data_IF_521048832546
#
_entry.id   IF_521048832546
#
_cell.length_a   1.000
_cell.length_b   1.000
_cell.length_c   1.000
_cell.angle_alpha   90.00
_cell.angle_beta   90.00
_cell.angle_gamma   90.00
#
_symmetry.space_group_name_H-M   'P 1'
#
loop_
_entity.id
_entity.type
_entity.pdbx_description
1 polymer ?
#
# COMPACT_ATOMS: atom_id res chain seq x y z
N UNK A 1 -22.24 3.50 -22.55
CA UNK A 1 -22.24 4.05 -21.40
C UNK A 1 -20.56 4.29 -21.74
N UNK A 2 -19.56 5.54 -22.28
CA UNK A 2 -18.33 5.82 -22.19
C UNK A 2 -18.17 5.41 -20.49
N UNK A 3 -17.37 4.37 -20.05
CA UNK A 3 -16.86 4.69 -18.86
C UNK A 3 -15.55 5.74 -18.75
N UNK A 4 -16.23 6.44 -17.88
CA UNK A 4 -15.40 7.75 -17.40
C UNK A 4 -13.92 7.52 -17.34
N UNK A 5 -13.02 8.01 -18.33
CA UNK A 5 -11.45 7.81 -18.07
C UNK A 5 -11.10 7.85 -16.80
N UNK A 6 -10.65 7.10 -16.29
CA UNK A 6 -10.21 7.05 -14.69
C UNK A 6 -8.93 7.91 -14.73
N UNK A 7 -9.31 8.76 -14.36
CA UNK A 7 -8.09 10.06 -13.73
C UNK A 7 -6.93 9.58 -13.00
N UNK A 8 -6.07 9.63 -14.01
CA UNK A 8 -4.38 9.20 -13.38
C UNK A 8 -3.68 10.38 -12.15
N UNK A 9 -4.06 9.68 -10.88
CA UNK A 9 -3.49 10.03 -9.85
C UNK A 9 -2.14 9.68 -9.32
N UNK A 10 -1.17 10.43 -9.50
CA UNK A 10 0.17 9.58 -9.75
C UNK A 10 0.71 9.97 -7.92
N UNK A 11 1.31 8.83 -7.47
CA UNK A 11 2.00 9.43 -6.45
C UNK A 11 3.87 8.56 -6.93
N UNK A 12 4.59 8.96 -6.00
CA UNK A 12 6.05 8.23 -6.49
C UNK A 12 6.48 7.50 -5.08
N UNK A 13 7.34 6.79 -4.71
CA UNK A 13 8.09 6.03 -3.60
C UNK A 13 9.29 5.65 -3.78
N UNK A 14 10.69 5.99 -3.36
CA UNK A 14 11.88 5.21 -3.29
C UNK A 14 12.73 6.27 -4.70
N UNK A 15 12.42 7.22 -4.89
CA UNK A 15 13.29 8.18 -6.04
C UNK A 15 14.32 9.18 -5.22
N UNK A 16 15.37 9.28 -5.44
CA UNK A 16 16.05 10.53 -5.19
C UNK A 16 15.66 12.27 -5.55
N UNK A 17 16.20 12.69 -4.96
CA UNK A 17 16.12 14.09 -5.62
C UNK A 17 15.95 14.18 -7.23
N UNK A 18 17.00 13.59 -7.50
CA UNK A 18 16.98 14.35 -9.16
C UNK A 18 16.30 13.20 -9.83
N UNK A 19 16.53 11.97 -9.64
CA UNK A 19 15.48 11.24 -10.69
C UNK A 19 13.60 11.49 -10.24
N UNK A 20 13.67 12.15 -8.83
CA UNK A 20 12.13 12.59 -8.68
C UNK A 20 12.10 13.69 -9.69
N UNK A 21 12.86 14.37 -9.87
CA UNK A 21 12.81 16.17 -11.00
C UNK A 21 12.46 15.87 -12.04
N UNK A 22 13.07 14.30 -12.80
CA UNK A 22 13.16 14.20 -13.58
C UNK A 22 11.78 13.30 -14.23
N UNK A 23 11.40 12.55 -13.41
CA UNK A 23 9.72 11.90 -13.62
C UNK A 23 8.54 13.06 -13.13
N UNK A 24 8.89 13.76 -12.46
CA UNK A 24 8.23 15.30 -12.69
C UNK A 24 7.60 15.62 -13.90
N UNK A 25 9.10 16.28 -14.62
CA UNK A 25 9.47 16.62 -15.87
C UNK A 25 8.53 16.04 -16.93
N UNK A 26 8.12 14.54 -17.06
CA UNK A 26 7.34 13.33 -17.76
C UNK A 26 6.25 13.52 -17.58
N UNK A 27 5.68 13.87 -15.93
CA UNK A 27 4.38 13.53 -15.58
C UNK A 27 3.66 15.34 -15.77
N UNK A 28 4.36 16.23 -16.06
CA UNK A 28 3.87 17.40 -16.86
C UNK A 28 3.61 17.61 -17.91
N UNK A 29 4.01 16.01 -18.79
CA UNK A 29 3.56 16.05 -20.15
C UNK A 29 2.72 15.34 -20.57
N UNK A 30 1.97 14.63 -19.54
CA UNK A 30 0.52 14.23 -19.35
C UNK A 30 -0.49 14.85 -18.48
N UNK A 31 -1.84 14.11 -19.04
CA UNK A 31 -2.69 14.20 -17.94
C UNK A 31 -3.16 13.76 -16.98
N UNK A 32 -2.80 14.20 -15.48
CA UNK A 32 -3.08 13.53 -14.75
C UNK A 32 -2.36 14.13 -13.49
N UNK A 33 -2.73 13.64 -12.26
CA UNK A 33 -2.65 14.57 -10.37
C UNK A 33 -1.18 13.95 -10.43
N UNK A 34 -0.16 14.63 -10.02
CA UNK A 34 0.65 14.37 -9.18
C UNK A 34 0.51 14.76 -7.67
N UNK A 35 0.51 13.90 -6.75
CA UNK A 35 0.50 14.10 -5.55
C UNK A 35 1.25 14.00 -4.58
N UNK A 36 2.48 15.42 -4.54
CA UNK A 36 3.71 15.10 -4.11
C UNK A 36 3.37 15.61 -2.75
N UNK A 37 2.93 14.70 -2.10
CA UNK A 37 3.12 14.24 -0.31
C UNK A 37 3.86 12.96 0.18
N UNK A 38 4.47 13.19 1.15
CA UNK A 38 5.62 11.99 1.94
C UNK A 38 4.76 10.82 2.50
N UNK A 39 3.63 11.36 2.99
CA UNK A 39 1.96 10.22 3.26
C UNK A 39 1.48 9.49 2.19
N UNK A 40 1.23 8.17 2.37
CA UNK A 40 0.31 7.86 0.92
C UNK A 40 -1.25 8.96 1.36
N UNK A 41 -1.52 8.94 -0.40
CA UNK A 41 -2.67 9.44 -0.25
C UNK A 41 -3.39 8.72 -1.85
N UNK A 42 -4.58 8.52 -1.41
CA UNK A 42 -5.59 7.76 -2.31
C UNK A 42 -5.01 7.55 -3.86
N UNK A 43 -4.26 7.21 -4.28
CA UNK A 43 -3.78 7.58 -5.36
C UNK A 43 -4.22 6.20 -6.81
N UNK A 44 -4.46 6.35 -7.82
CA UNK A 44 -4.66 5.31 -8.49
C UNK A 44 -3.45 4.46 -9.14
N UNK A 45 -2.07 5.23 -9.31
CA UNK A 45 -1.33 4.43 -9.88
C UNK A 45 0.31 4.75 -8.85
N UNK A 46 0.87 3.98 -8.21
CA UNK A 46 2.04 4.32 -7.17
C UNK A 46 3.42 3.79 -8.35
N UNK A 47 4.13 5.03 -8.58
CA UNK A 47 5.52 4.80 -9.22
C UNK A 47 6.49 3.82 -8.12
N UNK A 48 6.86 3.52 -8.23
CA UNK A 48 7.97 2.73 -7.33
C UNK A 48 8.99 2.34 -7.74
N UNK A 49 10.45 3.03 -7.64
CA UNK A 49 11.70 2.42 -7.95
C UNK A 49 12.02 1.25 -7.76
N UNK A 50 11.47 0.43 -6.83
CA UNK A 50 12.02 -0.63 -6.16
C UNK A 50 11.11 -1.42 -5.33
N UNK A 51 11.46 -3.06 -5.28
CA UNK A 51 10.32 -3.54 -4.02
C UNK A 51 10.75 -2.78 -3.02
N UNK A 52 9.45 -2.57 -1.78
CA UNK A 52 9.83 -1.91 -0.43
C UNK A 52 9.19 -2.01 0.01
N UNK A 53 9.30 -2.15 1.94
CA UNK A 53 8.24 -1.74 2.47
C UNK A 53 7.91 -0.60 3.37
N UNK A 54 8.09 0.55 2.30
CA UNK A 54 7.83 2.09 2.90
C UNK A 54 6.03 2.13 2.85
N UNK A 55 5.73 2.89 3.20
CA UNK A 55 4.22 3.05 4.02
C UNK A 55 2.96 2.86 2.32
N UNK A 56 3.49 4.15 1.57
CA UNK A 56 2.98 4.00 0.31
C UNK A 56 2.94 2.73 -0.35
N UNK A 57 4.25 2.13 -0.43
CA UNK A 57 4.06 0.58 -1.05
C UNK A 57 2.94 0.14 -0.56
N UNK A 58 3.40 -0.56 0.94
CA UNK A 58 2.24 -1.04 1.53
C UNK A 58 1.12 -0.93 1.23
N UNK A 59 0.36 0.33 1.85
CA UNK A 59 -0.89 0.83 1.16
C UNK A 59 -1.51 0.87 0.00
N UNK A 60 -0.42 1.17 -1.04
CA UNK A 60 -0.86 0.59 -2.64
C UNK A 60 -1.15 -0.56 -2.71
N UNK A 61 -0.65 -1.65 -2.32
CA UNK A 61 -0.66 -2.93 -2.18
C UNK A 61 -2.10 -3.37 -1.46
N UNK A 62 -1.79 -2.72 -0.13
CA UNK A 62 -3.37 -3.42 0.14
C UNK A 62 -4.44 -2.43 -0.05
N UNK A 63 -4.43 -1.62 -0.68
CA UNK A 63 -5.69 -1.12 -1.99
C UNK A 63 -5.94 -1.22 -3.36
N UNK A 64 -4.87 -2.21 -3.75
CA UNK A 64 -4.72 -2.71 -4.89
C UNK A 64 -4.82 -1.64 -6.43
N UNK A 65 -3.38 -1.17 -6.06
CA UNK A 65 -3.62 0.40 -7.32
C UNK A 65 -2.37 -0.69 -7.78
N UNK A 66 -2.31 -0.09 -8.65
CA UNK A 66 -1.34 0.03 -9.87
C UNK A 66 0.26 0.59 -9.44
N UNK A 67 1.07 -0.33 -8.96
CA UNK A 67 2.39 -0.27 -8.56
C UNK A 67 3.52 -0.32 -9.70
N UNK A 68 3.87 0.20 -10.24
CA UNK A 68 4.31 0.44 -11.49
C UNK A 68 6.12 0.63 -11.50
N UNK A 69 6.90 0.48 -12.44
CA UNK A 69 8.43 0.79 -12.45
C UNK A 69 8.50 2.15 -13.48
N UNK A 70 9.34 2.62 -13.24
CA UNK A 70 9.23 4.64 -13.51
C UNK A 70 9.38 4.12 -15.02
N UNK A 71 9.85 3.59 -15.95
CA UNK A 71 9.45 3.14 -17.42
C UNK A 71 7.92 3.58 -17.62
N UNK A 72 7.14 3.02 -16.86
CA UNK A 72 5.93 3.67 -17.04
C UNK A 72 5.92 5.21 -17.44
N UNK A 73 5.79 5.63 -16.91
CA UNK A 73 6.15 7.11 -17.11
C UNK A 73 7.08 8.38 -18.13
N UNK A 74 8.27 7.33 -18.41
CA UNK A 74 9.13 7.80 -19.13
C UNK A 74 8.53 7.42 -20.69
N UNK A 75 8.47 6.15 -20.70
CA UNK A 75 7.44 6.24 -22.00
C UNK A 75 6.38 6.09 -22.24
N UNK A 76 5.40 6.53 -21.57
CA UNK A 76 4.43 7.06 -21.75
C UNK A 76 4.53 8.72 -21.98
N UNK A 77 5.25 9.47 -21.62
CA UNK A 77 5.87 10.86 -21.82
C UNK A 77 6.10 11.24 -22.89
N UNK A 78 7.38 10.18 -23.72
CA UNK A 78 7.52 10.20 -24.85
C UNK A 78 6.78 9.56 -25.59
N UNK A 79 6.15 8.93 -25.55
CA UNK A 79 4.59 8.67 -26.75
C UNK A 79 3.13 9.47 -26.76
N UNK A 80 3.70 10.72 -25.82
CA UNK A 80 2.63 11.94 -25.79
C UNK A 80 1.03 11.32 -25.29
N UNK A 81 1.21 9.77 -24.15
CA UNK A 81 -0.40 9.08 -23.62
C UNK A 81 0.13 8.30 -22.82
N UNK A 82 -0.70 7.94 -22.25
CA UNK A 82 -0.71 6.61 -21.35
C UNK A 82 -1.04 5.45 -22.20
N UNK A 83 0.28 4.68 -21.66
CA UNK A 83 0.32 3.19 -22.07
C UNK A 83 -0.81 2.67 -21.24
N UNK A 84 -0.25 1.02 -21.88
CA UNK A 84 -0.70 0.33 -21.06
C UNK A 84 -0.27 -0.10 -19.88
N UNK A 85 -0.67 -0.67 -18.35
CA UNK A 85 0.13 -0.20 -16.82
C UNK A 85 0.41 -2.32 -17.12
N UNK A 86 0.66 -2.91 -17.77
CA UNK A 86 0.82 -4.66 -17.93
C UNK A 86 1.82 -4.40 -17.28
N UNK A 87 2.86 -4.37 -18.51
CA UNK A 87 3.77 -5.16 -18.60
C UNK A 87 5.04 -4.13 -17.88
N UNK A 88 4.39 -2.58 -17.06
CA UNK A 88 5.07 -2.09 -15.96
C UNK A 88 5.21 -2.41 -14.82
N UNK A 89 4.12 -3.31 -14.77
CA UNK A 89 3.53 -3.77 -13.46
C UNK A 89 4.45 -4.51 -12.74
N UNK A 90 4.90 -3.94 -11.62
CA UNK A 90 5.75 -5.24 -10.29
C UNK A 90 5.02 -6.27 -10.28
N UNK A 91 5.41 -7.51 -10.70
CA UNK A 91 5.29 -8.75 -10.62
C UNK A 91 4.85 -9.15 -12.21
N UNK A 92 4.94 -8.68 -12.91
CA UNK A 92 4.52 -8.43 -14.21
C UNK A 92 5.36 -9.85 -14.87
N UNK A 93 6.91 -9.37 -14.35
CA UNK A 93 7.95 -10.75 -14.35
C UNK A 93 7.96 -11.12 -13.29
N UNK A 94 8.51 -12.38 -12.81
CA UNK A 94 9.03 -12.49 -11.35
C UNK A 94 10.77 -12.92 -11.63
N UNK A 95 11.81 -12.03 -11.51
CA UNK A 95 13.17 -12.50 -11.79
C UNK A 95 13.60 -13.24 -10.51
N UNK A 96 14.81 -14.33 -10.95
CA UNK A 96 15.39 -15.15 -10.20
C UNK A 96 16.27 -15.05 -9.59
N UNK A 97 17.34 -13.91 -10.29
CA UNK A 97 18.58 -13.22 -9.82
C UNK A 97 18.73 -11.97 -8.44
N UNK A 98 17.76 -11.62 -8.14
CA UNK A 98 16.98 -10.77 -7.21
C UNK A 98 16.94 -11.20 -6.21
N UNK A 99 17.71 -10.31 -4.80
CA UNK A 99 17.34 -10.79 -3.35
C UNK A 99 16.28 -10.69 -2.73
N UNK A 100 14.74 -10.27 -4.34
CA UNK A 100 13.33 -10.18 -3.28
C UNK A 100 12.61 -11.92 -3.41
N UNK A 101 12.14 -12.09 -2.65
CA UNK A 101 11.44 -13.11 -2.68
C UNK A 101 10.40 -13.27 -3.84
N UNK A 102 9.85 -14.24 -4.83
CA UNK A 102 8.95 -14.49 -5.61
C UNK A 102 7.84 -14.28 -5.00
N UNK A 103 7.25 -14.11 -4.04
CA UNK A 103 6.13 -13.88 -3.10
C UNK A 103 5.86 -11.90 -2.66
N UNK A 104 7.33 -11.70 -2.67
CA UNK A 104 7.30 -9.95 -2.60
C UNK A 104 7.39 -9.55 -3.79
N UNK A 105 7.93 -10.35 -5.04
CA UNK A 105 8.11 -9.60 -6.20
C UNK A 105 6.30 -9.64 -6.98
N UNK A 106 5.95 -10.66 -6.89
CA UNK A 106 4.56 -10.61 -7.18
C UNK A 106 3.15 -9.87 -6.85
N UNK A 107 3.68 -9.62 -5.25
CA UNK A 107 2.87 -9.20 -4.68
C UNK A 107 1.95 -7.80 -4.88
N UNK A 108 2.14 -6.93 -5.80
CA UNK A 108 1.67 -5.94 -6.39
C UNK A 108 0.62 -5.87 -7.05
N UNK A 109 0.97 -6.81 -8.27
CA UNK A 109 -0.23 -7.78 -9.16
C UNK A 109 -1.16 -8.35 -8.42
N UNK A 110 -0.11 -9.29 -7.62
CA UNK A 110 -0.93 -10.47 -7.05
C UNK A 110 -2.58 -9.87 -6.34
N UNK A 111 -2.08 -9.05 -5.56
CA UNK A 111 -3.32 -8.11 -4.61
C UNK A 111 -3.86 -7.17 -5.44
N UNK A 112 -3.76 -6.71 -6.52
CA UNK A 112 -4.58 -6.08 -7.53
C UNK A 112 -5.79 -6.76 -8.38
N UNK A 113 -5.41 -7.54 -9.18
CA UNK A 113 -5.96 -8.64 -9.76
C UNK A 113 -7.09 -9.35 -8.47
N UNK A 114 -6.21 -9.92 -7.16
CA UNK A 114 -7.47 -10.46 -6.38
C UNK A 114 -8.16 -9.40 -5.63
N UNK A 115 -8.11 -8.13 -5.60
CA UNK A 115 -9.08 -7.35 -5.07
C UNK A 115 -10.18 -6.88 -6.40
N UNK A 116 -9.43 -6.78 -7.44
CA UNK A 116 -10.85 -6.42 -8.68
C UNK A 116 -11.74 -7.76 -9.21
N UNK A 117 -11.22 -9.31 -8.77
CA UNK A 117 -11.70 -10.46 -9.15
C UNK A 117 -12.89 -10.28 -8.15
N UNK A 118 -12.24 -10.28 -6.43
CA UNK A 118 -13.35 -10.51 -5.53
C UNK A 118 -14.53 -9.18 -5.39
N UNK A 119 -13.75 -8.32 -5.87
CA UNK A 119 -14.53 -7.24 -5.79
C UNK A 119 -14.85 -6.46 -4.21
N UNK A 120 -13.55 -7.26 -3.44
CA UNK A 120 -13.24 -6.67 -1.88
C UNK A 120 -12.45 -4.91 -2.24
N UNK A 121 -12.77 -4.08 -0.89
CA UNK A 121 -12.69 -3.33 -1.27
C UNK A 121 -10.86 -2.35 -0.78
N UNK A 122 -10.62 -3.61 -0.56
CA UNK A 122 -9.16 -3.42 -0.18
C UNK A 122 -8.95 -4.76 0.62
N UNK A 123 -7.44 -4.90 0.88
CA UNK A 123 -6.63 -6.22 1.46
C UNK A 123 -7.27 -6.47 3.11
N UNK A 124 -7.49 -5.87 3.69
CA UNK A 124 -7.78 -6.02 5.35
C UNK A 124 -9.63 -5.44 5.66
N UNK A 125 -10.09 -5.44 4.74
CA UNK A 125 -11.50 -5.32 4.70
C UNK A 125 -12.45 -5.96 5.73
N UNK A 126 -11.71 -6.95 6.11
CA UNK A 126 -12.08 -7.75 7.06
C UNK A 126 -11.45 -7.86 8.96
N UNK A 127 -10.74 -6.84 8.35
CA UNK A 127 -10.00 -6.57 9.56
C UNK A 127 -10.34 -5.05 11.15
N UNK A 128 -11.19 -5.99 11.75
CA UNK A 128 -11.43 -5.46 12.98
C UNK A 128 -10.25 -5.12 13.66
N UNK A 129 -9.30 -3.59 13.77
CA UNK A 129 -8.13 -3.79 14.46
C UNK A 129 -7.97 -2.59 15.90
N UNK A 130 -7.24 -3.25 16.69
CA UNK A 130 -6.82 -2.43 17.70
C UNK A 130 -5.19 -2.45 17.20
N UNK A 131 -4.94 -0.67 17.28
CA UNK A 131 -3.82 0.10 17.49
C UNK A 131 -3.44 0.94 18.23
N UNK A 132 -2.64 0.31 19.64
CA UNK A 132 -2.23 1.05 20.91
C UNK A 132 -1.97 2.39 20.25
N UNK A 133 -2.61 3.46 20.59
CA UNK A 133 -2.26 4.73 20.40
C UNK A 133 -1.29 5.27 21.24
N UNK A 134 0.08 5.18 20.77
CA UNK A 134 1.31 6.05 21.25
C UNK A 134 1.41 7.33 20.43
N UNK A 135 0.42 8.39 20.97
CA UNK A 135 0.34 9.38 20.44
C UNK A 135 1.67 10.30 20.01
N UNK A 136 1.93 10.58 18.91
CA UNK A 136 3.23 11.02 18.17
C UNK A 136 4.17 10.14 17.57
N UNK A 137 3.91 8.63 17.37
CA UNK A 137 4.44 7.75 17.23
C UNK A 137 4.36 7.71 15.33
N UNK A 138 5.36 8.49 14.95
CA UNK A 138 5.34 8.62 12.84
C UNK A 138 4.79 6.80 12.47
N UNK A 139 5.57 5.82 13.09
CA UNK A 139 5.53 4.52 12.93
C UNK A 139 4.23 4.26 12.64
N UNK A 140 3.76 4.38 14.11
CA UNK A 140 2.40 3.82 13.94
C UNK A 140 0.90 4.69 13.43
N UNK A 141 1.42 6.10 13.17
CA UNK A 141 0.75 6.80 12.13
C UNK A 141 0.73 6.37 10.54
N UNK A 142 2.20 5.96 10.07
CA UNK A 142 2.24 4.83 8.80
C UNK A 142 1.41 3.82 8.99
N UNK A 143 1.64 2.91 10.41
CA UNK A 143 1.24 1.81 9.78
C UNK A 143 -0.64 2.13 9.94
N UNK A 144 -1.48 3.26 10.46
CA UNK A 144 -2.84 3.29 10.28
C UNK A 144 -3.06 3.70 8.92
N UNK A 145 -2.48 4.54 8.40
CA UNK A 145 -2.84 4.78 6.94
C UNK A 145 -2.71 3.34 5.64
N UNK A 146 -1.48 2.55 6.36
CA UNK A 146 -1.62 1.32 5.49
C UNK A 146 -3.22 0.43 5.81
N UNK A 147 -3.21 0.44 6.86
CA UNK A 147 -4.49 -0.55 7.56
C UNK A 147 -6.19 0.48 6.83
N UNK A 148 -6.11 1.98 6.97
CA UNK A 148 -6.89 2.53 6.34
C UNK A 148 -7.04 2.26 4.47
N UNK A 149 -5.87 2.20 4.26
CA UNK A 149 -5.61 1.84 2.55
C UNK A 149 -6.14 0.67 2.33
N UNK A 150 -6.16 -0.44 2.94
CA UNK A 150 -6.65 -1.66 2.88
C UNK A 150 -7.78 -1.94 3.65
N UNK A 151 -8.72 -0.91 4.02
CA UNK A 151 -10.15 -0.73 4.38
C UNK A 151 -10.19 -1.79 5.53
N UNK A 152 -9.29 -1.69 6.69
CA UNK A 152 -9.51 -2.03 7.98
C UNK A 152 -10.23 -1.06 8.88
N UNK A 153 -11.24 -1.79 9.23
CA UNK A 153 -11.73 -1.14 10.67
C UNK A 153 -10.41 -0.64 12.05
N UNK A 154 -10.80 0.36 12.01
CA UNK A 154 -9.88 0.79 13.54
C UNK A 154 -10.76 0.85 14.28
N UNK A 155 -11.26 0.16 15.19
CA UNK A 155 -11.89 0.31 16.89
C UNK A 155 -10.82 0.65 17.74
N UNK A 156 -11.30 1.65 18.18
CA UNK A 156 -10.92 1.77 19.78
C UNK A 156 -10.89 1.36 20.66
N UNK A 157 -9.95 1.07 21.89
CA UNK A 157 -9.55 -0.19 22.84
C UNK A 157 -11.09 0.08 23.85
N UNK A 158 -12.02 0.98 23.73
CA UNK A 158 -13.05 1.01 24.69
C UNK A 158 -14.35 0.26 23.65
N UNK A 159 -14.32 0.03 22.65
CA UNK A 159 -15.64 -0.22 21.89
C UNK A 159 -16.76 -1.40 22.25
N UNK A 160 -17.05 -1.50 23.35
CA UNK A 160 -18.01 -2.36 23.43
C UNK A 160 -18.71 -3.01 21.95
N UNK A 161 -18.31 -3.99 22.14
CA UNK A 161 -19.17 -5.06 20.67
C UNK A 161 -18.37 -4.79 19.32
N UNK A 162 -17.13 -4.59 19.07
CA UNK A 162 -16.24 -4.93 18.18
C UNK A 162 -15.45 -6.02 18.26
N UNK A 163 -16.07 -7.08 17.54
CA UNK A 163 -15.31 -8.80 17.08
C UNK A 163 -13.92 -8.00 16.90
N UNK A 164 -12.80 -8.20 17.94
CA UNK A 164 -11.60 -7.60 17.66
C UNK A 164 -10.94 -8.74 16.68
N UNK A 165 -10.53 -8.71 15.84
CA UNK A 165 -9.52 -9.90 14.96
C UNK A 165 -7.89 -9.46 15.25
N UNK A 166 -7.80 -8.02 15.02
CA UNK A 166 -6.35 -8.01 15.13
C UNK A 166 -5.75 -7.10 16.45
N UNK A 167 -4.76 -7.14 17.17
CA UNK A 167 -4.39 -6.52 17.90
C UNK A 167 -2.64 -6.03 17.67
N UNK A 168 -2.21 -4.85 17.08
CA UNK A 168 -0.84 -4.25 16.86
C UNK A 168 0.07 -3.48 17.88
N UNK A 169 0.95 -4.72 18.14
CA UNK A 169 1.92 -3.74 19.20
C UNK A 169 3.28 -3.71 18.86
N UNK A 170 3.52 -2.49 19.27
CA UNK A 170 5.60 -1.98 19.12
C UNK A 170 5.80 -3.01 20.10
N UNK A 171 7.07 -4.12 19.54
CA UNK A 171 7.39 -4.83 20.37
C UNK A 171 8.13 -4.66 21.50
N UNK A 172 7.95 -3.60 22.58
CA UNK A 172 8.64 -3.36 23.87
C UNK A 172 7.84 -3.44 25.02
N UNK A 173 6.70 -3.26 24.67
CA UNK A 173 5.91 -3.65 26.04
C UNK A 173 4.27 -4.40 25.28
N UNK A 174 4.96 -5.67 25.65
CA UNK A 174 3.35 -5.84 26.24
C UNK A 174 3.25 -5.65 27.31
N UNK A 175 1.75 -4.72 27.34
CA UNK A 175 0.98 -4.75 28.57
C UNK A 175 0.44 -5.77 29.36
N UNK A 176 0.94 -5.82 29.70
CA UNK A 176 -0.02 -7.53 31.22
C UNK A 176 -1.89 -7.02 30.96
N UNK A 177 -2.17 -6.13 29.53
CA UNK A 177 -3.61 -6.05 29.58
C UNK A 177 -4.52 -6.88 28.40
N UNK A 178 -3.51 -8.62 28.26
CA UNK A 178 -4.69 -9.51 27.37
C UNK A 178 -5.43 -9.98 28.17
N UNK A 179 -5.19 -9.78 29.39
CA UNK A 179 -6.68 -9.69 30.46
C UNK A 179 -8.29 -8.93 29.78
N UNK A 180 -7.84 -8.32 28.42
CA UNK A 180 -9.15 -7.24 28.58
C UNK A 180 -10.02 -7.14 26.86
N UNK A 181 -9.57 -8.49 26.43
CA UNK A 181 -9.75 -9.35 25.16
C UNK A 181 -10.31 -10.28 25.51
N UNK A 182 -11.35 -10.71 24.35
CA UNK A 182 -11.87 -12.15 24.03
C UNK A 182 -10.49 -13.37 23.70
N UNK A 183 -10.94 -14.35 24.27
CA UNK A 183 -9.57 -15.32 24.22
C UNK A 183 -9.24 -15.80 22.51
N UNK A 184 -9.88 -15.13 21.80
CA UNK A 184 -9.96 -15.43 19.94
C UNK A 184 -8.94 -14.37 19.90
N UNK A 185 -8.33 -13.34 20.33
CA UNK A 185 -8.35 -11.86 19.85
C UNK A 185 -6.48 -12.08 20.09
N UNK A 186 -6.24 -12.33 18.82
CA UNK A 186 -4.85 -12.55 18.39
C UNK A 186 -3.79 -11.36 18.40
N UNK A 187 -2.62 -11.12 19.00
CA UNK A 187 -1.81 -9.73 18.89
C UNK A 187 -0.41 -9.92 18.12
N UNK A 188 -0.49 -9.23 17.38
CA UNK A 188 0.70 -9.07 16.13
C UNK A 188 1.93 -8.10 16.27
N UNK A 189 3.09 -8.19 15.97
CA UNK A 189 3.52 -7.01 15.27
C UNK A 189 3.23 -5.96 14.57
N UNK A 190 3.64 -5.07 14.44
CA UNK A 190 3.50 -4.39 13.15
C UNK A 190 4.17 -4.78 12.10
N UNK A 191 5.22 -5.83 12.03
CA UNK A 191 5.82 -6.16 10.39
C UNK A 191 4.56 -7.16 9.91
N UNK A 192 4.02 -7.70 10.76
CA UNK A 192 2.79 -8.87 10.21
C UNK A 192 1.96 -8.01 9.09
N UNK A 193 1.60 -7.03 8.77
CA UNK A 193 1.49 -6.20 8.00
C UNK A 193 1.94 -6.40 6.50
N UNK A 194 3.28 -6.16 6.97
CA UNK A 194 4.06 -6.71 5.65
C UNK A 194 4.22 -7.86 4.62
N UNK A 195 4.47 -8.75 6.39
CA UNK A 195 4.17 -10.09 6.05
C UNK A 195 3.41 -10.80 5.23
N UNK A 196 1.97 -10.46 6.06
CA UNK A 196 0.67 -10.39 5.42
C UNK A 196 0.50 -10.22 3.60
N UNK A 197 0.96 -8.86 3.55
CA UNK A 197 1.01 -8.32 2.22
C UNK A 197 2.18 -9.04 0.91
N UNK A 198 3.05 -9.33 1.60
CA UNK A 198 4.13 -10.05 1.10
C UNK A 198 4.41 -11.39 0.49
N UNK A 199 3.94 -12.42 1.71
CA UNK A 199 3.63 -13.48 1.71
C UNK A 199 2.41 -14.33 1.20
#
# INVERSE_FOLDING_TARGET
MAKSREKWIIQLTGFRKQEKKALIECLFKLDCVFLDDKKYRNCTHLIAKRLCKSEKFLAACAAGKWILTKEYVINSAESGRWLDETTYEWGYEIEKDTHYSPQMQSAPKRWREELTRSGAPGAFHRWKVVLPVMEGDKRVASVRRVLQAGKATICSSQSAGCDITHVFNNNNIFPAQTKKYPSETQCYPLQYIGDYLFE
#
